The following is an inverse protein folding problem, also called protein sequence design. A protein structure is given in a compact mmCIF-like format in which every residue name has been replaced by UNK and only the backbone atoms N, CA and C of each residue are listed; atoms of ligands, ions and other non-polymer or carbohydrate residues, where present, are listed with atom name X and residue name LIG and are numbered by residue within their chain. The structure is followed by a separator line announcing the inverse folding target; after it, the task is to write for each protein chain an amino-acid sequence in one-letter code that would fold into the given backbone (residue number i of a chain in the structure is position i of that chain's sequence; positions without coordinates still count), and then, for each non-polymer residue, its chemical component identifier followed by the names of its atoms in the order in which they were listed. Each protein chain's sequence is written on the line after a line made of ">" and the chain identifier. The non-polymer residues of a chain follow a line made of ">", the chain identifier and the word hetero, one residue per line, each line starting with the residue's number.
data_IF_910785502415
#
_entry.id   IF_910785502415
#
_cell.length_a   1.000
_cell.length_b   1.000
_cell.length_c   1.000
_cell.angle_alpha   90.00
_cell.angle_beta   90.00
_cell.angle_gamma   90.00
#
_symmetry.space_group_name_H-M   'P 1'
#
loop_
_entity.id
_entity.type
_entity.pdbx_description
1 polymer ?
#
# COMPACT_ATOMS: atom_id res chain seq x y z
N UNK A 1 4.19 5.92 11.94
CA UNK A 1 4.63 3.98 11.75
C UNK A 1 3.81 3.48 11.02
N UNK A 2 2.13 2.86 11.08
CA UNK A 2 1.55 2.42 10.26
C UNK A 2 1.25 2.27 8.75
N UNK A 3 1.23 3.95 8.39
CA UNK A 3 0.91 4.13 7.04
C UNK A 3 2.49 4.28 6.23
N UNK A 4 3.68 5.12 6.78
CA UNK A 4 4.54 4.87 6.26
C UNK A 4 5.29 3.59 6.33
N UNK A 5 5.00 2.50 6.90
CA UNK A 5 5.03 1.15 6.69
C UNK A 5 4.11 0.40 5.67
N UNK A 6 3.15 0.36 5.94
CA UNK A 6 2.30 -0.16 4.54
C UNK A 6 2.75 0.56 3.14
N UNK A 7 3.38 1.52 2.90
CA UNK A 7 3.80 2.61 1.63
C UNK A 7 5.17 1.82 1.48
N UNK A 8 6.30 1.51 2.39
CA UNK A 8 7.17 0.88 2.46
C UNK A 8 7.02 -0.68 1.43
N UNK A 9 6.67 -0.88 2.79
CA UNK A 9 6.25 -2.46 1.90
C UNK A 9 5.79 -2.75 0.79
N UNK A 10 4.32 -2.01 0.72
CA UNK A 10 3.79 -1.77 -0.98
C UNK A 10 4.89 -1.05 -2.16
N UNK A 11 5.84 -0.66 -1.97
CA UNK A 11 7.13 -0.35 -2.88
C UNK A 11 7.87 -1.64 -3.18
N UNK A 12 8.54 -2.52 -1.87
CA UNK A 12 9.13 -3.46 -2.07
C UNK A 12 8.49 -4.86 -3.10
N UNK A 13 6.87 -4.49 -2.58
CA UNK A 13 6.30 -5.77 -3.80
C UNK A 13 6.29 -5.36 -5.01
N UNK A 14 5.79 -4.02 -4.98
CA UNK A 14 5.77 -3.76 -6.49
C UNK A 14 6.59 -3.57 -7.42
N UNK A 15 8.44 -3.32 -6.80
CA UNK A 15 9.49 -3.25 -7.27
C UNK A 15 9.62 -5.34 -7.41
N UNK A 16 9.46 -5.63 -6.69
CA UNK A 16 9.54 -7.51 -6.74
C UNK A 16 8.65 -8.24 -7.79
N UNK A 17 7.27 -7.10 -8.73
CA UNK A 17 7.17 -7.37 -9.82
C UNK A 17 5.55 -8.34 -9.58
N UNK A 18 5.31 -7.93 -7.96
CA UNK A 18 3.97 -8.84 -7.77
C UNK A 18 2.79 -8.61 -8.46
N UNK A 19 1.66 -9.51 -8.94
CA UNK A 19 0.53 -9.24 -10.32
C UNK A 19 -0.36 -8.78 -9.81
N UNK A 20 -0.90 -8.34 -8.18
CA UNK A 20 -1.08 -7.08 -7.61
C UNK A 20 -1.41 -7.33 -5.76
N UNK A 21 -1.76 -6.08 -5.61
CA UNK A 21 -1.44 -6.14 -4.29
C UNK A 21 -3.19 -5.96 -3.84
N UNK A 22 -3.32 -6.72 -2.59
CA UNK A 22 -5.03 -6.62 -2.02
C UNK A 22 -4.32 -5.92 -0.72
N UNK A 23 -5.17 -4.81 -0.27
CA UNK A 23 -5.58 -4.36 1.22
C UNK A 23 -6.84 -4.46 2.18
N UNK A 24 -6.64 -4.94 3.45
CA UNK A 24 -7.89 -4.99 3.91
C UNK A 24 -7.95 -3.54 4.84
N UNK A 25 -8.75 -2.64 3.98
CA UNK A 25 -9.49 -1.32 5.11
C UNK A 25 -9.60 -1.09 6.31
N UNK A 26 -10.04 -2.25 6.71
CA UNK A 26 -10.50 -2.13 8.07
C UNK A 26 -10.99 -0.89 9.02
N UNK A 27 -12.10 -0.75 7.64
CA UNK A 27 -13.23 0.67 7.76
C UNK A 27 -12.43 1.79 7.85
N UNK A 28 -11.01 2.23 6.95
CA UNK A 28 -10.05 3.18 6.98
C UNK A 28 -9.87 3.55 5.58
N UNK A 29 -10.97 3.06 4.26
CA UNK A 29 -10.57 3.16 2.70
C UNK A 29 -9.14 4.53 2.49
N UNK A 30 -9.56 5.51 3.19
CA UNK A 30 -8.79 6.82 2.80
C UNK A 30 -7.49 6.63 2.92
N UNK A 31 -6.81 6.28 4.39
CA UNK A 31 -5.53 5.63 4.33
C UNK A 31 -4.93 4.81 2.90
N UNK A 32 -5.33 3.73 2.51
CA UNK A 32 -5.34 2.49 1.39
C UNK A 32 -5.16 3.83 0.27
N UNK A 33 -6.38 4.38 0.17
CA UNK A 33 -5.86 5.20 -1.23
C UNK A 33 -4.71 6.26 -1.32
N UNK A 34 -4.57 6.83 -0.52
CA UNK A 34 -3.70 7.85 0.02
C UNK A 34 -2.16 6.85 -0.51
N UNK A 35 -1.83 5.70 0.60
CA UNK A 35 -0.69 5.23 -0.15
C UNK A 35 -0.74 4.55 -1.29
N UNK A 36 -1.61 4.23 -2.28
CA UNK A 36 -1.92 3.63 -3.63
C UNK A 36 -1.15 4.99 -4.30
N UNK A 37 -1.92 6.26 -4.07
CA UNK A 37 -1.86 7.04 -4.88
C UNK A 37 0.28 7.84 -4.61
N UNK A 38 0.35 7.32 -3.27
CA UNK A 38 1.94 7.94 -3.73
C UNK A 38 2.79 6.29 -3.92
N UNK A 39 2.48 5.80 -4.46
CA UNK A 39 3.00 3.87 -5.38
C UNK A 39 3.26 4.27 -6.44
N UNK A 40 2.07 4.92 -7.33
CA UNK A 40 1.76 4.60 -8.36
C UNK A 40 2.04 6.59 -9.03
#
# INVERSE_FOLDING_TARGET
>A
VGTEWLLMQSKELYKAGVPVLHYYTLGRPNLVANVVRELV
#
